data_IF_840551602789
#
_entry.id   IF_840551602789
#
_cell.length_a   1.000
_cell.length_b   1.000
_cell.length_c   1.000
_cell.angle_alpha   90.00
_cell.angle_beta   90.00
_cell.angle_gamma   90.00
#
_symmetry.space_group_name_H-M   'P 1'
#
loop_
_entity.id
_entity.type
_entity.pdbx_description
1 polymer ?
#
# COMPACT_ATOMS: atom_id res chain seq x y z
N UNK A 1 -1.52 -13.57 -1.17
CA UNK A 1 -0.51 -13.23 -0.82
C UNK A 1 0.24 -14.24 0.30
N UNK A 2 -0.31 -15.53 0.48
CA UNK A 2 0.35 -16.28 1.51
C UNK A 2 1.34 -16.82 2.28
N UNK A 3 2.34 -16.32 1.78
CA UNK A 3 3.69 -15.62 2.24
C UNK A 3 4.18 -14.32 2.59
N UNK A 4 3.19 -13.57 2.25
CA UNK A 4 3.99 -11.84 2.62
C UNK A 4 3.23 -11.36 4.28
N UNK A 5 3.91 -10.84 4.93
CA UNK A 5 3.22 -10.40 6.56
C UNK A 5 2.23 -9.63 5.85
N UNK A 6 1.37 -9.53 6.99
CA UNK A 6 -0.40 -9.38 7.18
C UNK A 6 -0.16 -7.98 6.59
N UNK A 7 0.76 -7.18 6.96
CA UNK A 7 0.55 -5.69 7.16
C UNK A 7 1.23 -5.54 5.55
N UNK A 8 1.77 -6.24 4.78
CA UNK A 8 1.62 -5.91 3.60
C UNK A 8 0.80 -7.07 2.10
N UNK A 9 -0.26 -7.54 2.68
CA UNK A 9 -1.23 -8.29 1.58
C UNK A 9 -1.92 -6.98 1.25
N UNK A 10 -2.30 -5.93 1.78
CA UNK A 10 -3.03 -5.07 0.89
C UNK A 10 -2.35 -4.45 -0.34
N UNK A 11 -1.07 -3.87 0.25
CA UNK A 11 0.18 -3.44 -0.08
C UNK A 11 0.04 -4.51 -1.93
N UNK A 12 0.27 -5.82 -1.58
CA UNK A 12 0.70 -6.78 -2.79
C UNK A 12 -0.55 -6.91 -3.47
N UNK A 13 -1.65 -6.29 -2.93
CA UNK A 13 -3.01 -6.24 -3.57
C UNK A 13 -3.64 -5.31 -4.62
N UNK A 14 -2.73 -4.09 -4.13
CA UNK A 14 -2.70 -2.75 -4.97
C UNK A 14 -1.82 -2.54 -5.75
N UNK A 15 -0.44 -3.46 -5.85
CA UNK A 15 0.44 -4.06 -6.60
C UNK A 15 -0.03 -4.93 -7.63
N UNK A 16 -0.53 -5.67 -7.07
CA UNK A 16 -1.26 -6.77 -8.84
C UNK A 16 -2.40 -6.13 -8.87
N UNK A 17 -3.38 -5.21 -8.42
CA UNK A 17 -4.93 -4.53 -9.41
C UNK A 17 -3.18 -3.38 -10.36
N UNK A 18 -2.61 -2.88 -9.89
CA UNK A 18 -1.11 -1.96 -10.84
C UNK A 18 -0.78 -2.64 -12.07
N UNK A 19 -0.60 -3.49 -11.53
CA UNK A 19 0.49 -4.89 -13.03
C UNK A 19 -0.94 -4.82 -13.78
N UNK A 20 -1.67 -5.59 -13.35
CA UNK A 20 -2.73 -5.87 -14.41
C UNK A 20 -3.74 -5.06 -14.89
N UNK A 21 -3.44 -3.34 -14.60
CA UNK A 21 -3.97 -2.33 -15.26
C UNK A 21 -2.81 -2.01 -16.31
N UNK A 22 -1.71 -1.72 -15.96
CA UNK A 22 -0.45 -1.76 -17.01
C UNK A 22 0.02 -2.75 -17.92
N UNK A 23 -0.66 -3.86 -17.78
CA UNK A 23 -0.13 -5.06 -18.77
C UNK A 23 0.05 -4.99 -19.68
N UNK A 24 -0.58 -3.98 -20.65
CA UNK A 24 -0.35 -4.26 -22.18
C UNK A 24 0.67 -3.08 -22.45
N UNK A 25 0.78 -2.22 -21.81
CA UNK A 25 1.98 -0.93 -21.83
C UNK A 25 3.15 -2.17 -21.37
N UNK A 26 2.98 -2.93 -20.24
CA UNK A 26 4.34 -2.90 -19.81
C UNK A 26 5.01 -4.44 -20.61
N UNK A 27 4.05 -4.99 -21.41
CA UNK A 27 4.49 -5.81 -22.70
C UNK A 27 4.85 -5.14 -23.81
N UNK A 28 4.71 -4.02 -23.97
CA UNK A 28 5.05 -3.05 -25.13
C UNK A 28 6.20 -2.32 -24.77
N UNK A 29 6.68 -2.02 -23.75
CA UNK A 29 7.74 -1.28 -23.47
C UNK A 29 8.62 -1.72 -22.53
N UNK A 30 8.63 -2.99 -21.94
CA UNK A 30 9.60 -4.14 -21.60
C UNK A 30 11.05 -4.53 -22.43
N UNK A 31 11.60 -5.13 -21.97
CA UNK A 31 12.41 -6.11 -22.62
C UNK A 31 12.10 -7.34 -22.75
N UNK A 32 11.80 -8.36 -24.02
CA UNK A 32 11.49 -9.25 -23.98
C UNK A 32 12.10 -10.47 -22.73
N UNK A 33 13.36 -10.41 -23.04
CA UNK A 33 14.36 -10.88 -21.47
C UNK A 33 13.73 -10.22 -20.11
N UNK A 34 12.62 -9.21 -20.09
CA UNK A 34 12.39 -9.01 -18.57
C UNK A 34 11.72 -10.07 -17.69
N UNK A 35 12.40 -9.92 -16.30
CA UNK A 35 11.92 -11.25 -15.36
C UNK A 35 10.00 -11.09 -15.02
N UNK A 36 9.87 -10.42 -15.27
CA UNK A 36 8.28 -9.92 -15.16
C UNK A 36 7.67 -10.85 -15.99
N UNK A 37 8.02 -11.07 -17.23
CA UNK A 37 7.47 -12.02 -17.73
C UNK A 37 7.69 -13.60 -17.85
N UNK A 38 7.97 -13.66 -16.35
CA UNK A 38 8.51 -14.96 -16.00
C UNK A 38 7.25 -15.35 -14.68
N UNK A 39 6.86 -14.46 -14.51
CA UNK A 39 5.55 -14.51 -13.47
C UNK A 39 4.19 -14.72 -14.44
N UNK A 40 3.67 -15.42 -13.16
CA UNK A 40 1.81 -16.49 -14.11
C UNK A 40 1.90 -15.09 -14.39
N UNK A 41 1.24 -14.40 -13.87
CA UNK A 41 0.55 -13.04 -14.05
C UNK A 41 0.78 -13.09 -15.76
N UNK A 42 1.73 -12.86 -16.43
CA UNK A 42 2.52 -12.50 -17.83
C UNK A 42 2.11 -13.76 -19.02
N UNK A 43 2.39 -14.45 -18.21
CA UNK A 43 2.12 -16.18 -18.59
C UNK A 43 0.96 -16.83 -19.21
N UNK A 44 0.02 -16.62 -18.84
CA UNK A 44 -1.49 -16.82 -18.81
C UNK A 44 -2.56 -15.46 -18.95
N UNK A 45 -2.77 -15.28 -20.25
CA UNK A 45 -3.95 -14.62 -21.35
C UNK A 45 -5.13 -14.87 -20.30
N UNK A 46 -5.65 -15.91 -19.81
CA UNK A 46 -6.97 -16.01 -19.34
C UNK A 46 -6.52 -15.47 -17.44
N UNK A 47 -6.04 -15.58 -16.80
CA UNK A 47 -5.53 -15.45 -15.90
C UNK A 47 -5.44 -13.35 -16.00
N UNK A 48 -5.01 -12.91 -16.49
CA UNK A 48 -5.16 -11.45 -16.93
C UNK A 48 -6.07 -11.02 -17.34
N UNK A 49 -7.20 -11.57 -18.41
CA UNK A 49 -8.35 -11.63 -19.03
C UNK A 49 -9.24 -11.16 -17.33
N UNK A 50 -9.29 -12.55 -16.91
CA UNK A 50 -10.28 -12.78 -15.85
C UNK A 50 -9.93 -11.45 -14.56
N UNK A 51 -8.22 -10.98 -13.97
CA UNK A 51 -8.12 -10.17 -13.25
C UNK A 51 -8.13 -8.62 -14.15
N UNK A 52 -8.12 -9.06 -15.04
CA UNK A 52 -8.75 -6.99 -15.80
C UNK A 52 -10.46 -6.68 -15.31
N UNK A 53 -11.02 -7.97 -15.64
CA UNK A 53 -12.69 -7.43 -15.19
C UNK A 53 -12.65 -7.12 -13.90
N UNK A 54 -11.81 -7.41 -13.07
CA UNK A 54 -11.78 -6.91 -11.16
C UNK A 54 -11.19 -5.55 -11.16
N UNK A 55 -10.12 -5.01 -11.85
CA UNK A 55 -9.71 -3.76 -11.88
C UNK A 55 -10.51 -2.91 -12.13
N UNK A 56 -11.21 -1.96 -11.49
CA UNK A 56 -12.05 -0.56 -11.77
C UNK A 56 -11.30 0.51 -11.49
N UNK A 57 -11.15 1.34 -12.92
CA UNK A 57 -10.79 2.50 -12.53
C UNK A 57 -12.00 3.89 -12.68
N UNK A 58 -12.30 3.82 -11.48
CA UNK A 58 -13.48 5.28 -11.11
C UNK A 58 -12.92 5.78 -10.18
N UNK A 59 -13.98 7.43 -10.72
CA UNK A 59 -13.96 8.31 -9.76
C UNK A 59 -14.61 7.37 -8.02
N UNK A 60 -13.68 8.17 -6.81
CA UNK A 60 -13.92 7.42 -5.57
C UNK A 60 -15.08 7.46 -4.96
N UNK A 61 -15.64 6.79 -4.79
CA UNK A 61 -17.33 6.80 -4.02
C UNK A 61 -17.16 6.39 -2.59
N UNK A 62 -18.50 6.63 -1.56
CA UNK A 62 -18.35 5.90 -0.48
C UNK A 62 -18.41 4.03 -0.17
N UNK A 63 -17.40 4.42 0.67
CA UNK A 63 -16.78 2.17 0.75
C UNK A 63 -15.76 2.12 0.38
N UNK A 64 -15.12 3.04 -0.68
CA UNK A 64 -13.64 2.41 -1.16
C UNK A 64 -12.77 2.76 -0.42
N UNK A 65 -11.86 1.26 0.11
CA UNK A 65 -10.65 1.04 1.03
C UNK A 65 -9.30 2.33 0.70
N UNK A 66 -9.00 2.95 -0.55
CA UNK A 66 -8.51 3.84 -0.33
C UNK A 66 -9.06 4.97 -1.18
N UNK A 67 -8.70 6.37 -0.60
CA UNK A 67 -8.85 7.37 -1.36
C UNK A 67 -7.52 8.33 -1.60
N UNK A 68 -7.03 9.10 -2.92
CA UNK A 68 -6.37 10.02 -2.99
C UNK A 68 -6.61 11.18 -2.52
N UNK A 69 -5.85 11.38 -1.10
CA UNK A 69 -5.95 12.33 -0.29
C UNK A 69 -5.44 13.64 -0.72
N UNK A 70 -4.17 13.60 -1.92
CA UNK A 70 -3.59 14.72 -2.22
C UNK A 70 -2.38 15.00 -1.06
N UNK A 71 -2.74 14.26 0.17
CA UNK A 71 -1.56 14.22 1.21
C UNK A 71 -0.22 13.34 0.91
N UNK A 72 0.68 13.43 0.31
CA UNK A 72 2.23 13.18 0.28
C UNK A 72 2.11 12.02 1.02
N UNK A 73 2.74 11.16 0.77
CA UNK A 73 2.86 9.89 1.42
C UNK A 73 3.59 10.25 2.91
N UNK A 74 4.72 10.84 2.71
CA UNK A 74 5.83 11.30 3.91
C UNK A 74 5.25 12.11 5.13
N UNK A 75 4.33 12.69 4.58
CA UNK A 75 3.06 13.56 5.83
C UNK A 75 3.00 12.53 6.57
N UNK A 76 1.92 11.49 6.69
CA UNK A 76 1.24 10.68 7.31
C UNK A 76 2.19 9.99 8.28
N UNK A 77 3.40 9.62 7.88
CA UNK A 77 4.72 9.08 8.90
C UNK A 77 5.24 10.09 9.80
N UNK A 78 5.44 11.61 9.40
CA UNK A 78 5.94 12.58 9.96
C UNK A 78 4.54 12.90 11.21
N UNK A 79 3.50 12.99 10.68
CA UNK A 79 2.84 13.26 11.64
C UNK A 79 2.28 12.10 12.82
N UNK A 80 2.23 10.88 12.22
CA UNK A 80 2.55 10.12 13.22
C UNK A 80 3.71 9.94 13.86
N UNK A 81 5.24 10.10 13.65
CA UNK A 81 6.08 10.23 14.28
C UNK A 81 6.32 11.40 15.76
N UNK A 82 5.33 12.47 14.90
CA UNK A 82 5.01 13.59 15.88
C UNK A 82 4.14 13.59 16.94
N UNK A 83 3.45 12.74 17.02
CA UNK A 83 2.36 12.16 17.78
C UNK A 83 3.22 10.86 18.91
N UNK A 84 3.67 10.21 18.54
CA UNK A 84 4.67 9.33 19.20
C UNK A 84 5.57 10.24 19.94
N UNK A 85 6.20 11.43 19.53
CA UNK A 85 6.74 11.79 20.51
C UNK A 85 6.66 12.72 21.33
N UNK A 86 4.90 13.12 21.29
CA UNK A 86 4.51 13.95 21.90
C UNK A 86 3.39 13.00 22.97
N UNK A 87 3.26 11.71 22.71
CA UNK A 87 3.23 10.78 24.00
C UNK A 87 4.23 10.54 24.83
N UNK A 88 4.96 9.97 24.21
CA UNK A 88 7.07 9.96 25.05
C UNK A 88 6.71 11.19 25.95
N UNK A 89 6.40 12.71 25.88
CA UNK A 89 6.62 13.36 26.65
C UNK A 89 5.62 13.65 27.90
N UNK A 90 4.36 13.51 27.22
CA UNK A 90 3.24 13.34 28.47
C UNK A 90 3.40 12.38 29.10
N UNK A 91 4.15 11.35 28.86
CA UNK A 91 4.24 9.73 29.81
C UNK A 91 5.51 10.64 30.91
N UNK A 92 6.26 10.89 30.08
CA UNK A 92 7.31 11.20 31.19
C UNK A 92 6.87 12.31 32.11
N UNK A 93 6.19 13.52 31.68
CA UNK A 93 5.40 14.38 32.32
C UNK A 93 5.03 13.54 33.40
N UNK A 94 3.97 12.89 33.45
CA UNK A 94 2.91 12.23 34.18
C UNK A 94 3.77 11.63 35.42
N UNK A 95 5.21 10.64 35.06
CA UNK A 95 5.70 10.28 35.54
C UNK A 95 6.55 11.28 36.62
N UNK A 96 6.97 12.09 36.72
CA UNK A 96 7.98 12.96 36.80
C UNK A 96 6.83 13.73 37.96
N UNK A 97 5.35 13.94 37.92
CA UNK A 97 4.01 14.44 38.73
C UNK A 97 4.36 12.91 40.27
N UNK A 98 4.14 11.96 39.60
CA UNK A 98 3.94 10.66 40.40
C UNK A 98 4.95 10.51 41.37
N UNK A 99 6.61 10.74 40.63
CA UNK A 99 7.56 10.66 41.43
C UNK A 99 7.50 11.99 42.94
N UNK A 100 7.32 13.33 42.14
CA UNK A 100 7.33 14.54 43.37
C UNK A 100 5.86 14.25 44.41
N UNK A 101 5.10 13.89 44.25
CA UNK A 101 4.26 13.79 44.98
C UNK A 101 4.19 12.25 46.28
N UNK A 102 5.06 11.84 45.95
CA UNK A 102 5.44 11.07 47.12
C UNK A 102 6.64 11.77 47.89
#
# INVERSE_FOLDING_TARGET
FPNAPDNLQKVCSYLLASLVYHHDHLVRTLDESHILFNSPLFRSPELVLALKSKVVCRCKRPGDAVRASGVPPHLGVIVNMNRRLDNVDTNISQLYDQISSV
#
